data_IF_608141071426
#
_entry.id   IF_608141071426
#
_cell.length_a   1.000
_cell.length_b   1.000
_cell.length_c   1.000
_cell.angle_alpha   90.00
_cell.angle_beta   90.00
_cell.angle_gamma   90.00
#
_symmetry.space_group_name_H-M   'P 1'
#
loop_
_entity.id
_entity.type
_entity.pdbx_description
1 polymer ?
#
# COMPACT_ATOMS: atom_id res chain seq x y z
N UNK A 1 10.40 -13.67 13.23
CA UNK A 1 9.66 -12.61 11.95
C UNK A 1 11.08 -11.82 11.86
N UNK A 2 11.10 -11.59 10.19
CA UNK A 2 12.78 -11.47 9.72
C UNK A 2 12.48 -10.58 8.80
N UNK A 3 11.07 -9.33 8.59
CA UNK A 3 10.99 -8.42 7.67
C UNK A 3 11.72 -7.14 7.68
N UNK A 4 12.07 -6.83 6.92
CA UNK A 4 12.92 -5.40 6.47
C UNK A 4 12.27 -4.77 5.75
N UNK A 5 12.11 -3.04 6.78
CA UNK A 5 11.61 -2.42 6.49
C UNK A 5 12.93 -1.03 6.24
N UNK A 6 12.54 -0.37 5.51
CA UNK A 6 13.36 0.92 5.45
C UNK A 6 12.15 2.24 6.07
N UNK A 7 13.17 3.15 6.88
CA UNK A 7 12.37 4.09 7.33
C UNK A 7 13.43 5.65 6.36
N UNK A 8 12.35 6.37 6.09
CA UNK A 8 13.48 7.54 4.90
C UNK A 8 12.53 8.75 5.74
N UNK A 9 13.13 9.65 6.31
CA UNK A 9 12.65 10.69 7.10
C UNK A 9 13.78 12.08 7.40
N UNK A 10 13.63 12.96 7.30
CA UNK A 10 14.89 14.16 7.51
C UNK A 10 15.03 14.45 8.82
N UNK A 11 13.92 14.18 10.16
CA UNK A 11 14.06 13.91 11.13
C UNK A 11 14.89 12.96 11.86
N UNK A 12 16.62 13.46 12.26
CA UNK A 12 16.73 12.11 12.93
C UNK A 12 16.67 11.58 14.37
N UNK A 13 15.56 12.51 15.08
CA UNK A 13 14.71 12.39 16.41
C UNK A 13 13.70 11.13 15.95
N UNK A 14 13.17 11.13 14.67
CA UNK A 14 11.80 10.21 14.45
C UNK A 14 12.66 9.00 13.82
N UNK A 15 13.94 9.05 12.85
CA UNK A 15 15.00 7.88 12.32
C UNK A 15 14.81 7.07 13.82
N UNK A 16 15.62 7.47 15.06
CA UNK A 16 16.19 7.45 16.14
C UNK A 16 15.19 6.54 17.03
N UNK A 17 13.60 6.88 16.97
CA UNK A 17 12.95 7.03 17.87
C UNK A 17 11.94 5.58 17.79
N UNK A 18 11.70 5.65 16.14
CA UNK A 18 11.23 5.05 15.43
C UNK A 18 11.92 3.65 15.13
N UNK A 19 13.15 3.72 14.54
CA UNK A 19 14.11 2.74 14.62
C UNK A 19 14.28 1.60 15.44
N UNK A 20 14.12 2.21 17.01
CA UNK A 20 14.49 1.28 17.87
C UNK A 20 12.98 1.20 18.46
N UNK A 21 11.99 1.53 18.37
CA UNK A 21 10.84 0.96 18.72
C UNK A 21 10.51 -0.37 17.66
N UNK A 22 10.73 0.12 16.40
CA UNK A 22 10.44 -0.75 15.46
C UNK A 22 11.48 -2.55 15.27
N UNK A 23 13.02 -2.04 15.86
CA UNK A 23 13.48 -3.48 15.94
C UNK A 23 13.42 -4.02 17.41
N UNK A 24 12.71 -3.37 18.31
CA UNK A 24 12.62 -4.11 19.77
C UNK A 24 11.00 -5.04 19.07
N UNK A 25 10.16 -4.81 18.24
CA UNK A 25 9.16 -5.72 17.66
C UNK A 25 10.24 -6.68 17.10
N UNK A 26 11.35 -6.65 16.46
CA UNK A 26 11.99 -7.87 15.50
C UNK A 26 12.01 -7.82 14.46
N UNK A 27 12.04 -6.39 13.69
CA UNK A 27 12.06 -6.18 12.21
C UNK A 27 13.74 -5.89 12.29
N UNK A 28 14.22 -5.98 10.81
CA UNK A 28 15.46 -5.60 10.07
C UNK A 28 15.15 -4.16 9.85
N UNK A 29 16.08 -3.33 10.32
CA UNK A 29 15.00 -1.69 9.92
C UNK A 29 16.60 -0.77 9.68
N UNK A 30 16.16 -0.49 8.40
CA UNK A 30 17.74 0.22 7.60
C UNK A 30 16.81 1.94 8.10
N UNK A 31 17.51 3.02 8.14
CA UNK A 31 17.49 4.46 7.92
C UNK A 31 17.88 5.34 7.09
N UNK A 32 17.36 6.39 6.65
CA UNK A 32 17.50 7.10 5.35
C UNK A 32 17.59 8.81 5.84
N UNK A 33 18.23 9.55 5.89
CA UNK A 33 18.04 10.67 6.45
C UNK A 33 17.57 11.47 5.34
N UNK A 34 17.19 11.02 3.76
CA UNK A 34 16.61 11.87 2.51
C UNK A 34 16.30 11.14 1.71
N UNK A 35 15.60 11.42 0.68
CA UNK A 35 14.82 10.46 -0.33
C UNK A 35 15.70 10.11 -1.14
N UNK A 36 16.95 10.59 -1.69
CA UNK A 36 18.34 10.23 -3.14
C UNK A 36 18.41 8.87 -2.20
N UNK A 37 19.38 8.97 -0.39
CA UNK A 37 19.65 8.24 0.01
C UNK A 37 18.47 6.55 0.02
N UNK A 38 17.37 7.19 0.45
CA UNK A 38 16.54 6.21 0.09
C UNK A 38 16.27 5.51 -0.83
N UNK A 39 15.95 5.74 -2.03
CA UNK A 39 16.17 5.47 -3.29
C UNK A 39 17.38 4.71 -3.84
N UNK A 40 18.86 5.25 -3.53
CA UNK A 40 19.65 4.06 -4.11
C UNK A 40 19.77 3.04 -3.12
N UNK A 41 18.90 2.71 -2.01
CA UNK A 41 18.74 1.59 -1.27
C UNK A 41 17.81 0.96 -1.70
N UNK A 42 16.33 1.18 -1.75
CA UNK A 42 15.60 0.49 -2.69
C UNK A 42 16.28 -0.05 -3.91
N UNK A 43 17.19 0.59 -4.61
CA UNK A 43 17.18 0.11 -5.84
C UNK A 43 18.40 -1.06 -5.99
N UNK A 44 18.69 -1.63 -4.56
CA UNK A 44 19.82 -2.48 -3.86
C UNK A 44 19.04 -3.88 -3.62
N UNK A 45 18.20 -3.36 -2.82
CA UNK A 45 17.71 -4.51 -1.75
C UNK A 45 15.78 -3.68 -2.17
N UNK A 46 14.82 -4.16 -2.42
CA UNK A 46 13.43 -4.08 -2.08
C UNK A 46 13.06 -5.05 -0.41
N UNK A 47 12.78 -3.81 0.27
CA UNK A 47 12.13 -4.39 1.23
C UNK A 47 10.70 -4.86 1.35
N UNK A 48 10.39 -5.17 2.86
CA UNK A 48 9.07 -5.94 2.94
C UNK A 48 8.21 -4.63 3.17
N UNK A 49 8.47 -3.07 3.49
CA UNK A 49 7.52 -2.24 3.77
C UNK A 49 8.94 -1.24 3.94
N UNK A 50 8.25 0.01 3.24
CA UNK A 50 9.02 1.23 3.35
C UNK A 50 7.80 2.80 4.39
N UNK A 51 8.61 3.04 4.77
CA UNK A 51 7.64 3.85 5.51
C UNK A 51 8.69 5.45 5.34
N UNK A 52 8.02 6.43 4.63
CA UNK A 52 8.72 7.44 4.12
C UNK A 52 7.88 8.92 4.57
N UNK A 53 8.64 9.58 5.16
CA UNK A 53 7.98 11.21 5.13
C UNK A 53 7.94 11.96 4.11
N UNK A 54 6.50 12.61 3.86
CA UNK A 54 6.09 13.41 2.86
C UNK A 54 7.39 14.05 2.52
N UNK A 55 7.32 15.38 3.42
CA UNK A 55 8.29 16.69 3.31
C UNK A 55 9.84 16.24 3.75
N UNK A 56 10.46 16.25 2.30
CA UNK A 56 11.73 15.99 2.82
C UNK A 56 12.68 16.92 1.75
N UNK A 57 14.17 17.58 2.20
CA UNK A 57 14.58 18.51 0.97
C UNK A 57 14.65 17.17 -0.28
N UNK A 58 15.34 18.13 -1.44
CA UNK A 58 15.60 17.85 -2.52
C UNK A 58 14.47 16.87 -3.50
N UNK A 59 14.65 15.34 -2.87
CA UNK A 59 13.42 14.50 -3.14
C UNK A 59 12.50 14.49 -2.15
N UNK A 60 11.24 15.01 -2.15
CA UNK A 60 10.36 14.77 -1.47
C UNK A 60 9.82 13.41 -1.50
N UNK A 61 8.86 13.05 -0.32
CA UNK A 61 8.44 10.90 -0.26
C UNK A 61 7.62 10.76 -1.60
N UNK A 62 6.67 12.23 -2.27
CA UNK A 62 5.79 12.23 -3.00
C UNK A 62 6.19 11.67 -4.70
N UNK A 63 7.66 12.48 -4.52
CA UNK A 63 8.20 12.29 -5.85
C UNK A 63 9.36 10.45 -6.04
N UNK A 64 9.62 10.20 -4.76
CA UNK A 64 10.44 9.20 -4.30
C UNK A 64 9.40 7.96 -4.29
N UNK A 65 7.93 7.76 -3.81
CA UNK A 65 7.28 7.13 -4.09
C UNK A 65 6.90 6.87 -5.72
N UNK A 66 6.58 8.13 -6.40
CA UNK A 66 6.51 8.12 -7.63
C UNK A 66 7.49 6.98 -8.50
N UNK A 67 8.72 7.41 -8.24
CA UNK A 67 9.63 6.96 -8.83
C UNK A 67 9.89 5.04 -8.48
N UNK A 68 9.28 4.94 -7.27
CA UNK A 68 9.70 3.53 -6.17
C UNK A 68 7.99 2.71 -7.88
N UNK A 69 7.13 3.34 -7.98
CA UNK A 69 6.30 2.61 -8.53
C UNK A 69 6.65 2.29 -9.93
N UNK A 70 7.75 2.92 -10.51
CA UNK A 70 7.73 2.46 -11.86
C UNK A 70 8.59 1.00 -11.87
N UNK A 71 9.10 0.39 -10.81
CA UNK A 71 9.66 -0.86 -10.82
C UNK A 71 8.91 -1.86 -9.75
N UNK A 72 8.83 -1.34 -8.43
CA UNK A 72 8.22 -2.11 -7.15
C UNK A 72 6.39 -1.36 -6.90
N UNK A 73 5.74 -2.71 -6.26
CA UNK A 73 4.89 -2.51 -5.22
C UNK A 73 4.81 -2.90 -4.00
N UNK A 74 5.75 -2.88 -3.47
CA UNK A 74 6.79 -2.73 -2.13
C UNK A 74 5.52 -1.83 -1.29
N UNK A 75 4.68 -2.46 -0.14
CA UNK A 75 4.25 -1.43 0.54
C UNK A 75 4.79 -0.61 1.21
N UNK A 76 3.73 0.55 1.03
CA UNK A 76 4.78 2.29 1.53
C UNK A 76 3.58 3.06 2.39
N UNK A 77 4.02 3.49 3.69
CA UNK A 77 3.29 3.78 4.61
C UNK A 77 3.84 5.57 4.32
N UNK A 78 3.30 6.42 4.56
CA UNK A 78 3.47 7.76 4.79
C UNK A 78 3.34 8.33 6.22
N UNK A 79 4.15 9.21 6.35
CA UNK A 79 4.44 9.85 7.59
C UNK A 79 3.98 11.34 6.99
N UNK A 80 3.04 12.00 7.68
CA UNK A 80 2.49 13.22 6.99
C UNK A 80 2.44 14.48 8.68
N UNK A 81 2.33 15.70 8.69
CA UNK A 81 2.17 16.72 9.06
C UNK A 81 0.63 16.89 8.81
N UNK A 82 -0.17 17.28 9.91
CA UNK A 82 -1.20 17.92 9.97
C UNK A 82 -1.79 18.26 9.56
N UNK A 83 -1.25 19.42 8.99
CA UNK A 83 -1.87 20.53 7.99
C UNK A 83 -2.04 20.08 6.41
N UNK A 84 -2.04 18.79 6.26
CA UNK A 84 -1.40 18.23 4.33
C UNK A 84 -2.77 17.11 4.17
N UNK A 85 -3.97 17.69 4.43
CA UNK A 85 -5.30 16.73 4.04
C UNK A 85 -5.16 16.52 2.53
N UNK A 86 -4.77 17.52 1.38
CA UNK A 86 -4.66 17.80 0.69
C UNK A 86 -3.33 17.04 -0.29
N UNK A 87 -2.21 16.13 0.77
CA UNK A 87 -1.42 15.44 0.54
C UNK A 87 -1.64 14.27 1.07
N UNK A 88 -2.71 14.16 1.86
CA UNK A 88 -2.92 12.61 2.38
C UNK A 88 -3.60 12.10 1.20
N UNK A 89 -5.06 12.77 0.36
CA UNK A 89 -5.55 12.24 -0.67
C UNK A 89 -4.62 12.09 -2.13
N UNK A 90 -3.55 13.01 -2.12
CA UNK A 90 -2.65 12.45 -3.38
C UNK A 90 -2.16 11.47 -2.86
N UNK A 91 -1.05 11.68 -1.55
CA UNK A 91 -0.21 9.81 -1.32
C UNK A 91 -1.29 8.85 -1.33
N UNK A 92 -2.12 9.09 -1.07
CA UNK A 92 -2.93 7.77 -1.60
C UNK A 92 -3.89 7.46 -3.31
N UNK A 93 -3.62 9.00 -3.87
CA UNK A 93 -3.41 8.21 -5.30
C UNK A 93 -2.56 8.36 -6.08
N UNK A 94 -1.27 8.54 -5.22
CA UNK A 94 -0.15 7.83 -5.73
C UNK A 94 0.59 6.64 -5.85
N UNK A 95 -0.43 5.75 -4.90
CA UNK A 95 -0.32 4.59 -4.75
C UNK A 95 0.41 3.85 -3.22
N UNK A 96 0.26 4.80 -2.05
CA UNK A 96 0.56 4.28 -0.88
C UNK A 96 -0.82 3.38 -0.22
N UNK A 97 -0.35 2.44 0.21
CA UNK A 97 -0.87 1.46 0.81
C UNK A 97 -1.80 2.66 2.44
N UNK A 98 -1.11 3.06 3.06
CA UNK A 98 -1.34 3.85 4.31
C UNK A 98 -0.59 5.30 4.35
N UNK A 99 -0.89 6.20 5.50
CA UNK A 99 -0.36 7.64 5.90
C UNK A 99 -0.86 7.39 7.45
N UNK A 100 -0.17 7.92 7.96
CA UNK A 100 0.01 8.12 9.80
C UNK A 100 0.39 9.81 9.72
N UNK A 101 -0.33 10.48 10.21
CA UNK A 101 0.10 12.23 10.64
C UNK A 101 0.73 12.39 11.81
N UNK A 102 1.46 13.20 11.73
CA UNK A 102 2.43 13.37 13.12
C UNK A 102 1.41 14.49 14.02
N UNK A 103 1.71 14.64 15.25
CA UNK A 103 2.37 13.54 15.94
C UNK A 103 1.94 12.27 16.34
N UNK A 104 2.57 10.89 16.10
CA UNK A 104 1.67 9.84 16.29
C UNK A 104 2.13 8.66 17.43
N UNK A 105 1.33 8.18 18.18
CA UNK A 105 1.98 6.91 18.85
C UNK A 105 2.55 5.94 18.22
N UNK A 106 3.85 5.58 18.65
CA UNK A 106 4.96 4.50 18.22
C UNK A 106 3.87 3.02 18.50
N UNK A 107 2.72 2.84 19.37
CA UNK A 107 1.75 1.70 19.02
C UNK A 107 0.82 2.29 17.81
N UNK A 108 0.90 3.75 17.51
CA UNK A 108 -0.52 2.75 16.51
C UNK A 108 1.08 2.60 14.86
N UNK A 109 1.68 3.09 15.38
CA UNK A 109 2.55 3.20 13.97
C UNK A 109 3.09 1.61 13.64
N UNK A 110 3.07 0.81 14.94
CA UNK A 110 3.26 -0.66 14.91
C UNK A 110 2.29 -1.25 14.53
N UNK A 111 0.90 -0.89 15.14
CA UNK A 111 -0.39 -1.98 14.66
C UNK A 111 -0.63 -1.62 12.95
N UNK A 112 0.03 -0.23 12.24
CA UNK A 112 -0.66 -0.23 11.22
C UNK A 112 0.86 -1.01 10.13
N UNK A 113 2.18 -1.15 10.60
CA UNK A 113 2.72 -1.79 10.09
C UNK A 113 2.44 -3.20 9.93
N UNK A 114 1.87 -3.65 10.99
CA UNK A 114 1.65 -4.99 11.47
C UNK A 114 0.40 -5.49 10.12
N UNK A 115 -0.64 -4.18 10.20
CA UNK A 115 -1.57 -4.72 9.56
C UNK A 115 -1.13 -4.75 7.68
N UNK A 116 -0.24 -4.24 7.45
CA UNK A 116 0.38 -4.08 5.99
C UNK A 116 1.32 -5.19 5.41
N UNK A 117 2.11 -5.59 6.57
CA UNK A 117 2.92 -6.42 6.65
C UNK A 117 2.36 -8.48 6.72
N UNK A 118 1.16 -8.10 7.42
CA UNK A 118 0.54 -9.26 7.33
C UNK A 118 -0.52 -9.43 6.01
N UNK A 119 -1.26 -8.25 5.81
CA UNK A 119 -1.43 -8.44 4.15
C UNK A 119 -0.81 -9.15 3.18
N UNK A 120 0.43 -8.84 3.07
CA UNK A 120 1.65 -8.99 2.28
C UNK A 120 2.16 -10.37 2.75
N UNK A 121 2.22 -10.68 3.72
CA UNK A 121 2.72 -12.49 4.15
C UNK A 121 1.76 -13.56 3.81
N UNK A 122 0.35 -12.77 3.61
CA UNK A 122 -0.47 -14.13 3.52
C UNK A 122 -0.27 -14.69 1.93
N UNK A 123 0.54 -14.25 1.40
CA UNK A 123 1.07 -14.45 0.02
C UNK A 123 1.82 -15.43 0.12
N UNK A 124 2.96 -16.23 1.15
CA UNK A 124 3.42 -16.95 1.51
C UNK A 124 3.27 -18.98 1.58
N UNK A 125 1.48 -18.80 1.67
CA UNK A 125 1.21 -19.88 1.43
C UNK A 125 1.26 -20.59 0.12
N UNK A 126 1.67 -21.79 -0.50
CA UNK A 126 1.79 -22.48 -1.84
C UNK A 126 1.04 -23.42 -1.79
N UNK A 127 -0.33 -23.10 -1.87
CA UNK A 127 -1.78 -23.89 -1.90
C UNK A 127 -1.79 -23.89 -3.25
N UNK A 128 -2.17 -24.66 -4.21
CA UNK A 128 -2.65 -24.35 -5.21
C UNK A 128 -4.14 -24.23 -5.54
N UNK A 129 -4.68 -24.17 -4.84
CA UNK A 129 -6.90 -23.47 -4.80
C UNK A 129 -6.55 -22.21 -4.42
N UNK A 130 -5.48 -21.32 -4.30
CA UNK A 130 -6.05 -19.89 -4.06
C UNK A 130 -5.66 -18.99 -5.28
N UNK A 131 -6.12 -19.91 -6.42
CA UNK A 131 -6.33 -19.06 -7.73
C UNK A 131 -7.94 -18.55 -7.63
N UNK A 132 -7.96 -17.24 -8.28
CA UNK A 132 -9.29 -16.86 -8.34
C UNK A 132 -9.37 -16.36 -9.79
N UNK A 133 -10.39 -17.36 -10.84
CA UNK A 133 -10.75 -17.38 -12.32
C UNK A 133 -11.13 -16.55 -12.26
N UNK A 134 -11.88 -15.35 -12.99
CA UNK A 134 -13.38 -14.68 -13.40
C UNK A 134 -13.38 -14.12 -14.94
N UNK A 135 -13.58 -15.00 -15.70
CA UNK A 135 -13.88 -14.71 -16.90
C UNK A 135 -11.55 -14.41 -17.65
N UNK A 136 -11.70 -12.75 -17.93
CA UNK A 136 -10.49 -12.88 -18.39
C UNK A 136 -9.48 -12.35 -17.33
N UNK A 137 -10.04 -12.16 -15.98
CA UNK A 137 -9.17 -12.06 -14.78
C UNK A 137 -9.02 -13.55 -13.64
N UNK A 138 -7.18 -13.22 -13.77
CA UNK A 138 -6.99 -14.23 -12.67
C UNK A 138 -6.08 -12.82 -11.72
N UNK A 139 -6.45 -13.74 -10.44
CA UNK A 139 -5.60 -13.14 -9.47
C UNK A 139 -4.93 -14.97 -8.41
N UNK A 140 -4.12 -14.66 -8.29
CA UNK A 140 -3.10 -15.48 -7.31
C UNK A 140 -2.93 -14.63 -6.20
N UNK A 141 -3.78 -15.27 -4.77
CA UNK A 141 -3.94 -14.72 -3.69
C UNK A 141 -2.67 -14.70 -3.29
N UNK A 142 -1.86 -15.82 -3.44
CA UNK A 142 -0.27 -16.03 -2.82
C UNK A 142 0.31 -15.43 -3.24
N UNK A 143 0.46 -14.95 -4.02
CA UNK A 143 1.47 -14.08 -4.52
C UNK A 143 1.26 -12.81 -4.76
N UNK A 144 0.34 -11.94 -4.56
CA UNK A 144 -0.70 -10.54 -5.17
C UNK A 144 -0.29 -10.42 -6.41
N UNK A 145 -0.74 -11.48 -7.04
CA UNK A 145 -0.45 -11.07 -8.54
C UNK A 145 -1.68 -11.21 -9.23
N UNK A 146 -2.14 -10.26 -10.27
CA UNK A 146 -3.17 -10.07 -10.91
C UNK A 146 -2.81 -9.79 -12.23
N UNK A 147 -4.01 -10.50 -13.09
CA UNK A 147 -3.77 -10.03 -14.43
C UNK A 147 -5.16 -10.24 -15.56
N UNK A 148 -4.96 -9.23 -16.54
CA UNK A 148 -5.97 -9.21 -17.35
C UNK A 148 -5.57 -9.60 -19.05
N UNK A 149 -6.98 -10.76 -19.08
CA UNK A 149 -6.55 -11.05 -20.65
C UNK A 149 -4.90 -11.86 -20.41
N UNK A 150 -4.78 -12.56 -19.81
CA UNK A 150 -3.02 -12.68 -19.27
C UNK A 150 -1.93 -11.79 -19.69
N UNK A 151 -2.26 -10.13 -19.17
CA UNK A 151 -1.35 -9.26 -19.22
C UNK A 151 -1.42 -8.43 -17.57
N UNK A 152 -0.23 -8.68 -17.06
CA UNK A 152 0.35 -8.53 -15.44
C UNK A 152 -0.26 -6.77 -15.13
N UNK A 153 -1.35 -6.72 -14.22
CA UNK A 153 -2.22 -5.19 -13.74
C UNK A 153 -1.13 -5.19 -12.29
N UNK A 154 -0.48 -4.55 -11.81
CA UNK A 154 0.42 -4.15 -10.85
C UNK A 154 -0.76 -3.43 -10.24
N UNK A 155 -0.87 -4.33 -9.10
CA UNK A 155 -1.83 -3.51 -7.70
C UNK A 155 -0.62 -3.67 -6.61
N UNK A 156 -1.15 -2.81 -6.21
CA UNK A 156 -0.71 -2.60 -4.48
C UNK A 156 -1.25 -3.33 -3.90
N UNK A 157 -0.94 -3.58 -2.46
CA UNK A 157 -1.58 -4.79 -1.50
C UNK A 157 -2.76 -4.19 -1.45
N UNK A 158 -3.21 -3.26 -0.81
CA UNK A 158 -4.28 -2.58 -0.80
C UNK A 158 -5.75 -2.46 -1.71
N UNK A 159 -4.88 -2.27 -2.62
CA UNK A 159 -5.68 -2.50 -4.30
C UNK A 159 -5.87 -3.97 -4.71
N UNK A 160 -5.15 -4.95 -4.47
CA UNK A 160 -5.12 -6.53 -4.20
C UNK A 160 -6.31 -6.71 -3.46
N UNK A 161 -6.08 -6.83 -2.18
CA UNK A 161 -7.48 -7.50 -1.19
C UNK A 161 -9.17 -6.73 -1.59
N UNK A 162 -8.77 -5.12 -1.65
CA UNK A 162 -10.09 -4.24 -2.53
C UNK A 162 -10.85 -5.64 -3.75
N UNK A 163 -10.07 -5.74 -4.64
CA UNK A 163 -10.41 -6.22 -5.87
C UNK A 163 -10.33 -8.21 -5.48
N UNK A 164 -9.53 -8.66 -4.73
CA UNK A 164 -10.25 -9.55 -4.13
C UNK A 164 -11.13 -9.93 -3.76
N UNK A 165 -11.48 -9.21 -2.84
CA UNK A 165 -13.09 -9.15 -2.05
C UNK A 165 -14.12 -8.66 -3.05
N UNK A 166 -14.30 -7.65 -3.79
CA UNK A 166 -14.92 -7.84 -4.98
C UNK A 166 -15.55 -9.12 -5.76
N UNK A 167 -14.09 -9.60 -6.35
CA UNK A 167 -13.95 -10.73 -7.06
C UNK A 167 -14.63 -12.04 -6.34
N UNK A 168 -14.47 -12.09 -5.29
CA UNK A 168 -14.95 -13.12 -4.38
C UNK A 168 -16.13 -13.93 -4.66
N UNK A 169 -17.05 -12.80 -4.96
CA UNK A 169 -18.68 -12.84 -5.23
C UNK A 169 -18.79 -12.03 -5.61
N UNK A 170 -19.21 -12.06 -7.29
CA UNK A 170 -19.52 -11.11 -8.52
C UNK A 170 -20.62 -10.93 -8.21
N UNK A 171 -21.13 -9.69 -8.71
CA UNK A 171 -22.54 -9.13 -8.69
C UNK A 171 -23.55 -8.67 -7.47
N UNK A 172 -22.50 -8.87 -6.04
CA UNK A 172 -22.72 -8.55 -4.58
C UNK A 172 -22.21 -7.07 -4.49
N UNK A 173 -22.89 -6.01 -4.44
CA UNK A 173 -22.82 -4.58 -4.16
C UNK A 173 -21.57 -4.78 -2.58
N UNK A 174 -20.75 -4.15 -2.53
CA UNK A 174 -20.12 -3.74 -1.05
C UNK A 174 -19.67 -2.30 -1.00
N UNK A 175 -20.41 -2.20 0.23
CA UNK A 175 -20.53 -0.41 0.70
C UNK A 175 -18.85 -0.05 0.87
N UNK A 176 -18.91 1.06 1.37
CA UNK A 176 -17.21 2.00 1.48
C UNK A 176 -17.05 1.10 2.41
N UNK A 177 -17.58 1.07 3.47
CA UNK A 177 -17.07 0.81 4.81
C UNK A 177 -16.81 -0.84 4.97
N UNK A 178 -17.68 -1.51 4.21
CA UNK A 178 -17.20 -3.28 3.80
C UNK A 178 -15.58 -3.38 2.92
N UNK A 179 -15.36 -1.96 2.26
CA UNK A 179 -14.23 -2.30 1.21
C UNK A 179 -13.20 -1.48 2.53
N UNK A 180 -13.25 -1.02 3.22
CA UNK A 180 -11.99 0.14 4.34
C UNK A 180 -12.12 -1.31 5.39
N UNK A 181 -13.32 -2.23 5.86
CA UNK A 181 -12.42 -3.39 6.73
C UNK A 181 -11.59 -4.35 6.52
N UNK A 182 -11.52 -4.63 5.23
CA UNK A 182 -11.01 -5.53 3.67
C UNK A 182 -9.47 -4.73 3.93
N UNK A 183 -9.52 -3.56 3.66
CA UNK A 183 -8.46 -2.69 3.18
C UNK A 183 -7.74 -2.23 4.58
N UNK A 184 -8.48 -1.89 5.52
CA UNK A 184 -7.47 -1.67 6.52
C UNK A 184 -7.92 -2.28 7.91
N UNK A 185 -8.59 -3.33 8.05
CA UNK A 185 -9.04 -3.59 9.04
C UNK A 185 -10.30 -2.99 9.78
N UNK A 186 -10.96 -3.80 10.67
CA UNK A 186 -11.98 -3.07 11.65
C UNK A 186 -11.32 -2.40 12.76
N UNK A 187 -10.53 -2.00 13.27
CA UNK A 187 -10.07 -1.31 13.82
C UNK A 187 -9.26 0.15 13.46
N UNK A 188 -9.14 0.42 12.29
CA UNK A 188 -8.42 1.79 11.38
C UNK A 188 -8.95 2.59 11.22
N UNK A 189 -9.60 4.05 11.79
CA UNK A 189 -10.38 5.06 11.34
C UNK A 189 -9.66 5.70 9.93
N UNK A 190 -10.26 5.25 8.97
CA UNK A 190 -9.88 6.06 7.61
C UNK A 190 -11.20 6.75 6.79
N UNK A 191 -10.64 8.11 6.31
CA UNK A 191 -12.07 8.80 5.58
C UNK A 191 -12.29 8.16 4.46
N UNK A 192 -13.93 7.45 4.51
CA UNK A 192 -14.35 7.00 3.24
C UNK A 192 -14.40 7.31 1.81
N UNK A 193 -13.43 8.32 1.61
CA UNK A 193 -13.14 9.08 0.10
C UNK A 193 -11.86 8.19 -0.01
N UNK A 194 -11.07 7.44 0.57
CA UNK A 194 -9.33 6.99 0.39
C UNK A 194 -10.16 5.63 -0.55
N UNK A 195 -11.57 4.72 -0.57
CA UNK A 195 -11.85 3.63 -0.97
C UNK A 195 -11.97 4.18 -2.47
N UNK A 196 -12.48 4.92 -2.81
CA UNK A 196 -13.29 5.85 -3.75
C UNK A 196 -11.66 6.70 -5.15
N UNK A 197 -10.35 6.57 -4.07
CA UNK A 197 -9.11 7.10 -4.62
C UNK A 197 -8.42 5.22 -5.01
N UNK A 198 -8.62 4.23 -4.16
CA UNK A 198 -7.84 2.94 -4.60
C UNK A 198 -8.92 2.47 -5.89
N UNK A 199 -10.48 2.54 -5.84
CA UNK A 199 -10.99 2.35 -6.83
C UNK A 199 -10.80 2.96 -8.11
N UNK A 200 -10.26 4.37 -8.26
CA UNK A 200 -10.24 4.98 -9.39
C UNK A 200 -8.31 4.71 -9.63
N UNK A 201 -7.87 4.50 -8.99
CA UNK A 201 -6.91 3.71 -9.38
C UNK A 201 -6.60 2.59 -10.14
N UNK A 202 -7.19 1.48 -9.54
CA UNK A 202 -7.33 0.19 -9.87
C UNK A 202 -8.17 -0.09 -11.52
N UNK A 203 -9.15 0.85 -11.85
CA UNK A 203 -9.75 1.31 -13.46
C UNK A 203 -8.32 1.85 -14.19
N UNK A 204 -8.23 2.90 -13.53
CA UNK A 204 -6.97 3.14 -14.36
C UNK A 204 -6.03 2.54 -14.92
N UNK A 205 -5.26 1.35 -13.64
CA UNK A 205 -3.95 0.27 -13.79
C UNK A 205 -4.71 -1.03 -14.99
N UNK A 206 -5.99 -1.33 -14.81
CA UNK A 206 -6.86 -1.95 -15.56
C UNK A 206 -6.83 -1.28 -17.08
N UNK A 207 -7.63 -0.41 -17.06
CA UNK A 207 -7.65 0.63 -18.43
C UNK A 207 -6.12 0.89 -19.71
N UNK A 208 -5.11 0.76 -18.37
CA UNK A 208 -3.81 0.78 -18.94
C UNK A 208 -3.32 -0.73 -20.05
N UNK A 209 -4.11 -1.56 -19.75
CA UNK A 209 -3.67 -3.10 -20.14
C UNK A 209 -4.81 -3.00 -21.11
N UNK A 210 -6.16 -2.71 -21.11
CA UNK A 210 -7.21 -2.88 -21.89
C UNK A 210 -8.00 -1.58 -21.57
N UNK A 211 -7.94 -0.88 -22.90
CA UNK A 211 -9.04 0.38 -23.11
C UNK A 211 -10.15 0.02 -22.71
N UNK A 212 -10.95 -0.90 -23.25
CA UNK A 212 -12.34 -1.50 -22.80
C UNK A 212 -12.91 -1.94 -21.72
N UNK A 213 -11.38 -1.92 -20.51
CA UNK A 213 -11.74 -2.22 -18.96
C UNK A 213 -13.42 -1.85 -18.61
N UNK A 214 -14.04 -1.81 -17.83
CA UNK A 214 -15.28 -1.47 -17.43
C UNK A 214 -16.22 -2.16 -16.63
N UNK A 215 -15.45 -2.92 -15.53
CA UNK A 215 -15.87 -4.46 -14.53
C UNK A 215 -15.98 -3.80 -13.53
N UNK A 216 -15.71 -2.79 -13.07
CA UNK A 216 -15.35 -2.39 -11.88
C UNK A 216 -16.51 -1.06 -11.86
N UNK A 217 -17.62 -1.61 -11.24
CA UNK A 217 -19.05 -0.65 -11.35
C UNK A 217 -19.04 0.27 -10.11
N UNK A 218 -19.87 0.97 -10.20
CA UNK A 218 -20.34 2.40 -9.11
C UNK A 218 -21.44 2.22 -9.06
N UNK A 219 -22.47 1.41 -8.02
CA UNK A 219 -23.89 1.84 -8.05
C UNK A 219 -24.35 3.08 -6.93
N UNK A 220 -24.97 3.99 -7.43
CA UNK A 220 -25.32 5.03 -6.58
C UNK A 220 -26.67 4.71 -6.27
N UNK A 221 -26.69 4.83 -4.66
CA UNK A 221 -28.02 4.25 -4.14
C UNK A 221 -28.75 5.69 -3.75
#
# INVERSE_FOLDING_TARGET
>A
MNEKIILVDDDNHILTSVSVALRNEGWHVETYPDGEKGLIALQRNIPDLVILDIKMPRIDGMEMLKRLRISSNVPVIFLTSKDEEIDEALGLRMGADDYITKPFSQKLLIERIRAVLRRSSLSTSTDPEKIIQRGDLMLDVDRHISTWKNVDVRLTVTEFLILQSLVSRPGLVKSRDQLMDVAYGETIYVDDRTIDSHIKRMRRKFKHSDKEFDKIETLYG
#
